data_IF_597377686615
#
_entry.id   IF_597377686615
#
_cell.length_a   1.000
_cell.length_b   1.000
_cell.length_c   1.000
_cell.angle_alpha   90.00
_cell.angle_beta   90.00
_cell.angle_gamma   90.00
#
_symmetry.space_group_name_H-M   'P 1'
#
loop_
_entity.id
_entity.type
_entity.pdbx_description
1 polymer ?
#
# COMPACT_ATOMS: atom_id res chain seq x y z
N UNK A 1 19.22 -6.56 2.64
CA UNK A 1 18.79 -5.31 2.12
C UNK A 1 17.29 -6.12 1.35
N UNK A 2 16.23 -5.39 2.07
CA UNK A 2 14.96 -5.82 1.66
C UNK A 2 14.47 -5.47 -0.13
N UNK A 3 14.16 -6.20 -0.64
CA UNK A 3 14.33 -6.06 -2.14
C UNK A 3 12.87 -5.06 -2.51
N UNK A 4 12.71 -4.48 -3.17
CA UNK A 4 11.96 -3.30 -3.30
C UNK A 4 10.13 -3.37 -2.69
N UNK A 5 10.08 -4.44 -3.54
CA UNK A 5 8.89 -5.03 -3.47
C UNK A 5 8.25 -5.70 -2.22
N UNK A 6 9.16 -5.98 -1.64
CA UNK A 6 8.58 -5.81 0.31
C UNK A 6 8.53 -5.10 0.90
N UNK A 7 9.56 -3.58 0.26
CA UNK A 7 9.54 -2.63 0.83
C UNK A 7 7.68 -1.86 1.16
N UNK A 8 7.25 -2.21 -0.30
CA UNK A 8 6.14 -1.58 -0.59
C UNK A 8 4.79 -2.04 0.20
N UNK A 9 5.12 -3.46 0.68
CA UNK A 9 4.19 -4.33 1.19
C UNK A 9 4.27 -3.81 2.56
N UNK A 10 5.14 -3.49 2.86
CA UNK A 10 5.88 -2.55 4.08
C UNK A 10 4.78 -1.16 4.70
N UNK A 11 5.09 -0.78 3.68
CA UNK A 11 3.99 0.71 3.35
C UNK A 11 2.50 0.24 3.63
N UNK A 12 1.85 -0.53 2.80
CA UNK A 12 0.56 -1.11 3.09
C UNK A 12 -0.01 -1.13 4.58
N UNK A 13 1.12 -2.12 5.10
CA UNK A 13 0.91 -2.35 6.64
C UNK A 13 1.43 -1.35 7.63
N UNK A 14 2.05 -0.69 7.30
CA UNK A 14 2.50 0.38 7.89
C UNK A 14 0.66 1.94 7.69
N UNK A 15 0.84 1.89 6.73
CA UNK A 15 -0.66 2.55 6.16
C UNK A 15 -2.32 2.46 6.90
N UNK A 16 -2.15 0.94 7.26
CA UNK A 16 -3.01 0.19 7.86
C UNK A 16 -3.09 0.27 9.38
N UNK A 17 -1.88 0.29 9.86
CA UNK A 17 -1.90 0.58 11.38
C UNK A 17 -1.60 1.88 11.65
N UNK A 18 -0.74 2.85 11.05
CA UNK A 18 -0.26 4.09 11.46
C UNK A 18 -0.86 5.15 11.15
N UNK A 19 -2.04 5.35 9.75
CA UNK A 19 -2.03 6.05 9.62
C UNK A 19 -3.67 6.18 8.67
N UNK A 20 -4.48 4.74 9.64
CA UNK A 20 -5.49 4.92 8.76
C UNK A 20 -6.43 6.08 9.03
N UNK A 21 -6.25 6.87 9.66
CA UNK A 21 -7.49 8.00 10.15
C UNK A 21 -7.83 9.25 8.73
N UNK A 22 -6.17 8.64 8.01
CA UNK A 22 -5.96 9.71 6.96
C UNK A 22 -6.20 9.02 5.02
N UNK A 23 -7.06 7.72 5.51
CA UNK A 23 -7.86 6.74 4.39
C UNK A 23 -9.01 7.28 4.48
N UNK A 24 -9.53 7.14 2.92
CA UNK A 24 -11.12 7.10 2.75
C UNK A 24 -11.51 5.43 2.86
N UNK A 25 -12.59 5.69 3.04
CA UNK A 25 -13.56 4.20 3.51
C UNK A 25 -12.87 3.28 2.15
N UNK A 26 -12.93 3.47 1.31
CA UNK A 26 -12.06 2.93 -0.19
C UNK A 26 -10.71 2.77 -0.39
N UNK A 27 -9.37 3.62 -0.23
CA UNK A 27 -8.78 3.29 0.25
C UNK A 27 -8.10 2.18 0.96
N UNK A 28 -9.02 2.08 2.65
CA UNK A 28 -9.17 0.89 3.41
C UNK A 28 -9.68 0.15 2.67
N UNK A 29 -10.16 -0.45 1.68
CA UNK A 29 -11.10 -1.96 1.58
C UNK A 29 -10.21 -1.70 0.94
N UNK A 30 -9.30 -0.87 -0.14
CA UNK A 30 -8.56 -1.57 -1.14
C UNK A 30 -7.27 -1.89 -0.86
N UNK A 31 -6.40 -1.60 0.41
CA UNK A 31 -5.34 -1.66 0.89
C UNK A 31 -5.29 -3.29 1.91
N UNK A 32 -6.82 -3.56 2.48
CA UNK A 32 -6.88 -4.44 3.22
C UNK A 32 -7.31 -5.60 1.76
N UNK A 33 -7.77 -5.28 0.53
CA UNK A 33 -7.77 -6.50 -0.70
C UNK A 33 -6.65 -6.60 -0.92
N UNK A 34 -5.58 -6.04 -1.01
CA UNK A 34 -4.08 -6.50 -1.26
C UNK A 34 -3.54 -7.20 -0.32
N UNK A 35 -4.03 -7.05 0.97
CA UNK A 35 -3.18 -7.38 2.29
C UNK A 35 -3.59 -8.54 2.03
N UNK A 36 -4.80 -9.20 2.06
CA UNK A 36 -5.84 -10.54 2.54
C UNK A 36 -5.41 -11.61 1.27
N UNK A 37 -5.35 -11.08 -0.24
CA UNK A 37 -5.00 -11.73 -0.95
C UNK A 37 -3.84 -11.98 -0.84
N UNK A 38 -3.00 -11.87 0.28
CA UNK A 38 -1.17 -11.89 0.43
C UNK A 38 -0.50 -11.38 -1.35
N UNK A 39 -1.17 -10.74 -2.08
CA UNK A 39 -0.69 -10.27 -3.52
C UNK A 39 0.74 -9.67 -3.58
N UNK A 40 1.81 -10.31 -4.05
CA UNK A 40 3.14 -9.18 -3.69
C UNK A 40 2.86 -7.93 -4.59
N UNK A 41 3.48 -7.13 -4.03
CA UNK A 41 3.54 -6.02 -5.00
C UNK A 41 3.82 -5.92 -6.25
N UNK A 42 4.56 -6.84 -6.63
CA UNK A 42 5.17 -7.12 -7.77
C UNK A 42 3.78 -7.80 -8.58
N UNK A 43 3.11 -8.46 -8.46
CA UNK A 43 1.39 -9.12 -8.72
C UNK A 43 0.49 -8.25 -9.26
N UNK A 44 0.97 -6.98 -8.92
CA UNK A 44 -0.35 -6.09 -9.04
C UNK A 44 -0.08 -5.47 -10.46
N UNK A 45 -1.35 -5.17 -11.03
CA UNK A 45 -1.73 -4.63 -12.18
C UNK A 45 -0.72 -3.19 -12.43
N UNK A 46 -0.81 -2.48 -12.78
CA UNK A 46 0.26 -1.05 -12.94
C UNK A 46 -1.06 -0.19 -12.54
N UNK A 47 -2.32 -0.22 -12.27
CA UNK A 47 -3.02 1.07 -11.86
C UNK A 47 -3.00 0.69 -10.39
N UNK A 48 -3.16 -0.64 -10.02
CA UNK A 48 -3.17 -0.67 -8.35
C UNK A 48 -1.84 -0.18 -7.74
N UNK A 49 -0.59 -0.31 -8.31
CA UNK A 49 0.75 0.26 -8.10
C UNK A 49 0.46 1.77 -8.07
N UNK A 50 0.36 2.16 -9.27
CA UNK A 50 -0.03 3.84 -8.96
C UNK A 50 -1.24 4.51 -7.76
N UNK A 51 -2.03 3.65 -7.34
CA UNK A 51 -2.71 4.09 -6.46
C UNK A 51 -2.05 3.27 -5.02
N UNK A 52 -1.48 2.24 -4.63
CA UNK A 52 -0.42 2.19 -3.82
C UNK A 52 0.56 3.29 -3.51
N UNK A 53 0.91 3.76 -4.34
CA UNK A 53 2.08 4.79 -4.85
C UNK A 53 2.13 6.14 -4.35
N UNK A 54 0.59 6.69 -5.06
CA UNK A 54 -0.15 7.20 -4.74
C UNK A 54 -0.83 7.54 -3.29
N UNK A 55 -0.97 6.59 -2.76
CA UNK A 55 -1.48 6.89 -1.56
C UNK A 55 -0.20 7.13 -0.40
N UNK A 56 0.83 6.47 -0.79
CA UNK A 56 2.11 6.24 0.39
C UNK A 56 2.90 7.79 -0.14
N UNK A 57 3.07 8.47 -1.09
CA UNK A 57 3.26 9.73 -1.38
C UNK A 57 2.69 11.00 -0.59
N UNK A 58 1.31 10.80 -0.78
CA UNK A 58 0.38 11.25 0.33
C UNK A 58 0.63 11.30 1.54
N UNK A 59 1.16 10.21 2.09
CA UNK A 59 0.86 10.21 3.46
C UNK A 59 2.17 10.35 3.67
N UNK A 60 3.78 11.13 2.91
CA UNK A 60 5.07 10.99 3.34
C UNK A 60 5.24 9.29 3.72
N UNK A 61 5.07 8.32 3.02
CA UNK A 61 5.66 7.12 3.45
C UNK A 61 6.67 6.77 2.28
N UNK A 62 6.73 7.69 0.83
CA UNK A 62 7.59 7.14 0.10
C UNK A 62 8.02 8.57 -1.02
N UNK A 63 9.34 8.85 -1.08
CA UNK A 63 9.85 9.45 -1.96
C UNK A 63 9.71 9.60 -3.50
#
# INVERSE_FOLDING_TARGET
MIPPAERELLIVDKVLEHKRVFLTAWEIQFLNSIRVSCMKYDDLTAPQKQIVCGIGKRLGLMD
#
